data_IF_104152880917
#
_entry.id   IF_104152880917
#
_cell.length_a   1.000
_cell.length_b   1.000
_cell.length_c   1.000
_cell.angle_alpha   90.00
_cell.angle_beta   90.00
_cell.angle_gamma   90.00
#
_symmetry.space_group_name_H-M   'P 1'
#
loop_
_entity.id
_entity.type
_entity.pdbx_description
1 polymer ?
#
# COMPACT_ATOMS: atom_id res chain seq x y z
N UNK A 1 2.68 16.15 11.33
CA UNK A 1 2.09 14.77 10.94
C UNK A 1 2.71 13.50 11.60
N UNK A 2 1.93 12.82 11.77
CA UNK A 2 2.23 11.40 12.36
C UNK A 2 3.01 10.79 11.78
N UNK A 3 3.94 10.40 12.70
CA UNK A 3 5.39 9.94 12.29
C UNK A 3 5.21 8.23 11.94
N UNK A 4 5.08 7.74 11.00
CA UNK A 4 4.84 6.47 10.57
C UNK A 4 5.89 5.56 10.59
N UNK A 5 5.90 4.30 11.05
CA UNK A 5 7.23 3.12 10.76
C UNK A 5 6.88 2.85 9.42
N UNK A 6 6.31 2.48 8.80
CA UNK A 6 6.41 1.12 7.74
C UNK A 6 6.29 2.43 6.32
N UNK A 7 5.74 3.34 6.40
CA UNK A 7 5.26 3.89 5.00
C UNK A 7 6.14 5.67 5.33
N UNK A 8 6.51 6.20 4.07
CA UNK A 8 7.09 7.89 3.56
C UNK A 8 6.19 8.53 2.93
N UNK A 9 5.31 9.49 3.53
CA UNK A 9 4.34 10.30 3.40
C UNK A 9 5.25 12.25 2.94
N UNK A 10 5.09 11.92 1.53
CA UNK A 10 4.77 13.31 1.25
C UNK A 10 3.99 13.93 0.00
N UNK A 11 3.66 15.14 -0.33
CA UNK A 11 3.06 15.84 -0.65
C UNK A 11 3.92 16.80 -1.92
N UNK A 12 3.59 16.17 -3.16
CA UNK A 12 4.20 16.88 -4.34
C UNK A 12 3.11 17.70 -4.90
N UNK A 13 3.15 19.01 -5.03
CA UNK A 13 2.25 19.98 -5.66
C UNK A 13 0.78 19.69 -5.38
N UNK A 14 -0.03 19.05 -5.90
CA UNK A 14 -1.31 18.18 -5.70
C UNK A 14 -1.50 16.87 -5.70
N UNK A 15 -0.23 16.35 -5.67
CA UNK A 15 -0.11 14.98 -5.73
C UNK A 15 0.23 14.71 -4.18
N UNK A 16 -0.85 13.42 -3.17
CA UNK A 16 -0.42 13.01 -2.06
C UNK A 16 0.49 11.51 -2.48
N UNK A 17 1.89 11.58 -1.92
CA UNK A 17 2.58 10.11 -2.22
C UNK A 17 2.71 9.78 -0.76
N UNK A 18 2.34 8.55 -1.21
CA UNK A 18 2.93 7.39 0.17
C UNK A 18 3.92 5.94 -0.51
N UNK A 19 4.57 6.09 -0.24
CA UNK A 19 6.07 4.88 -0.69
C UNK A 19 5.95 3.83 0.53
N UNK A 20 5.75 2.62 0.29
CA UNK A 20 5.85 1.88 1.31
C UNK A 20 7.59 1.75 1.32
N UNK A 21 7.70 1.30 2.84
CA UNK A 21 8.79 1.68 3.05
C UNK A 21 9.58 0.04 4.66
N UNK A 22 9.37 -0.95 4.17
CA UNK A 22 10.21 -1.93 4.69
C UNK A 22 11.05 -2.72 3.92
N UNK A 23 12.36 -2.17 3.99
CA UNK A 23 12.93 -2.67 2.67
C UNK A 23 13.84 -4.22 3.20
N UNK A 24 14.01 -4.16 4.65
CA UNK A 24 14.12 -5.45 5.15
C UNK A 24 13.20 -6.59 4.63
N UNK A 25 12.14 -6.73 3.97
CA UNK A 25 11.13 -7.29 4.17
C UNK A 25 10.68 -7.40 2.77
N UNK A 26 11.43 -5.98 1.78
CA UNK A 26 11.08 -6.39 0.06
C UNK A 26 9.60 -5.57 0.15
N UNK A 27 8.78 -4.72 1.26
CA UNK A 27 8.02 -4.25 1.23
C UNK A 27 6.47 -4.82 1.65
N UNK A 28 7.26 -6.32 1.86
CA UNK A 28 5.94 -7.35 2.54
C UNK A 28 4.51 -6.45 2.85
N UNK A 29 3.52 -6.61 2.72
CA UNK A 29 2.35 -6.75 3.82
C UNK A 29 2.11 -7.29 5.07
N UNK A 30 1.85 -6.44 5.89
CA UNK A 30 1.55 -6.63 7.25
C UNK A 30 0.61 -6.12 7.66
N UNK A 31 -0.19 -5.51 8.90
CA UNK A 31 -1.26 -5.11 9.28
C UNK A 31 -1.47 -4.20 9.60
N UNK A 32 0.15 -3.36 10.19
CA UNK A 32 0.79 -2.16 10.43
C UNK A 32 0.88 -1.26 9.28
N UNK A 33 1.66 -1.62 8.60
CA UNK A 33 1.55 -1.02 7.34
C UNK A 33 0.36 -1.02 7.08
N UNK A 34 -0.36 -1.72 6.47
CA UNK A 34 -1.66 -1.88 5.70
C UNK A 34 -2.81 -0.82 6.82
N UNK A 35 -2.46 -0.52 8.02
CA UNK A 35 -3.21 0.32 9.26
C UNK A 35 -2.43 2.16 8.56
N UNK A 36 -1.60 1.94 8.36
CA UNK A 36 -0.55 3.49 8.28
C UNK A 36 -0.83 3.33 7.10
N UNK A 37 -0.81 3.00 5.46
CA UNK A 37 -1.44 3.21 4.14
C UNK A 37 -2.52 3.88 4.14
N UNK A 38 -4.03 3.23 4.91
CA UNK A 38 -4.83 3.55 5.33
C UNK A 38 -5.04 4.54 5.69
N UNK A 39 -4.56 4.98 6.73
CA UNK A 39 -4.27 6.39 7.21
C UNK A 39 -3.78 7.50 6.42
N UNK A 40 -2.89 7.32 5.74
CA UNK A 40 -2.22 8.18 5.18
C UNK A 40 -3.58 8.62 3.80
N UNK A 41 -4.18 7.44 3.03
CA UNK A 41 -4.74 7.82 1.46
C UNK A 41 -6.41 8.49 2.26
N UNK A 42 -6.81 8.32 3.73
CA UNK A 42 -7.75 9.18 3.96
C UNK A 42 -7.45 10.05 4.43
N UNK A 43 -6.41 10.73 4.58
CA UNK A 43 -5.60 12.05 4.89
C UNK A 43 -5.74 13.01 3.74
N UNK A 44 -5.41 12.41 2.88
CA UNK A 44 -5.27 12.94 1.69
C UNK A 44 -6.40 13.12 0.50
N UNK A 45 -7.28 12.07 0.80
CA UNK A 45 -8.78 12.22 0.51
C UNK A 45 -9.50 13.22 0.84
N UNK A 46 -9.53 13.69 2.24
CA UNK A 46 -10.27 14.67 3.02
C UNK A 46 -9.11 16.01 2.55
N UNK A 47 -8.12 16.08 1.77
CA UNK A 47 -7.57 17.34 1.86
C UNK A 47 -7.91 18.00 0.58
N UNK A 48 -8.36 19.10 0.43
CA UNK A 48 -8.90 19.53 -0.93
C UNK A 48 -7.53 20.27 -1.92
N UNK A 49 -6.48 20.60 -0.91
CA UNK A 49 -5.20 20.53 -1.93
C UNK A 49 -4.49 19.43 -2.70
N UNK A 50 -4.64 18.34 -2.29
CA UNK A 50 -4.60 17.02 -3.07
C UNK A 50 -5.53 16.83 -4.13
N UNK A 51 -5.32 16.63 -5.17
CA UNK A 51 -5.73 16.27 -6.32
C UNK A 51 -6.26 14.60 -6.99
N UNK A 52 -5.05 13.98 -6.39
CA UNK A 52 -4.55 12.74 -7.02
C UNK A 52 -3.66 11.78 -5.71
N UNK A 53 -3.34 10.75 -5.36
CA UNK A 53 -2.69 9.90 -4.86
C UNK A 53 -1.82 9.42 -5.28
N UNK A 54 -0.67 8.95 -4.75
CA UNK A 54 0.48 7.69 -5.84
C UNK A 54 0.46 6.91 -4.62
N UNK A 55 0.47 5.68 -4.57
CA UNK A 55 1.09 4.49 -4.18
C UNK A 55 2.88 4.24 -4.88
N UNK A 56 3.50 3.93 -3.95
CA UNK A 56 4.94 3.14 -4.74
C UNK A 56 5.59 2.41 -3.90
N UNK A 57 6.62 1.84 -4.23
CA UNK A 57 7.54 1.29 -3.25
C UNK A 57 9.12 1.47 -3.40
N UNK A 58 10.19 1.26 -3.36
CA UNK A 58 11.72 0.66 -3.95
C UNK A 58 11.94 0.63 -5.27
N UNK A 59 12.68 0.70 -5.74
CA UNK A 59 13.44 -0.13 -7.24
C UNK A 59 13.50 -1.22 -7.41
N UNK A 60 13.77 -1.50 -6.10
CA UNK A 60 13.68 -3.68 -5.82
C UNK A 60 12.16 -3.83 -6.44
N UNK A 61 11.32 -3.41 -5.18
CA UNK A 61 10.55 -4.08 -4.64
C UNK A 61 9.04 -2.95 -4.59
N UNK A 62 7.86 -2.74 -5.43
CA UNK A 62 7.01 -2.55 -4.85
C UNK A 62 6.14 -2.92 -3.70
N UNK A 63 5.89 -4.52 -3.68
CA UNK A 63 5.68 -4.95 -2.74
C UNK A 63 5.74 -6.60 -2.88
N UNK A 64 6.57 -7.13 -2.23
CA UNK A 64 6.50 -8.87 -2.65
C UNK A 64 6.31 -9.64 -1.02
N UNK A 65 4.85 -9.55 -1.60
CA UNK A 65 3.46 -10.56 -0.86
C UNK A 65 3.23 -9.94 0.49
N UNK A 66 2.90 -11.12 1.19
CA UNK A 66 2.67 -10.76 2.49
C UNK A 66 3.61 -11.05 3.47
N UNK A 67 3.48 -10.57 4.35
CA UNK A 67 4.16 -10.87 5.99
C UNK A 67 3.55 -12.23 6.31
N UNK A 68 4.43 -13.45 6.10
CA UNK A 68 4.14 -14.79 6.06
C UNK A 68 4.71 -15.21 7.78
N UNK A 69 5.19 -14.51 8.18
CA UNK A 69 5.30 -14.43 9.75
C UNK A 69 4.11 -14.30 10.40
N UNK A 70 3.72 -12.82 10.48
CA UNK A 70 2.04 -12.64 10.43
C UNK A 70 1.12 -13.58 10.29
N UNK A 71 1.14 -14.45 9.04
CA UNK A 71 -0.12 -15.09 8.51
C UNK A 71 0.26 -16.84 9.57
N UNK A 72 1.77 -16.83 9.67
CA UNK A 72 1.46 -18.22 10.28
C UNK A 72 1.18 -18.38 11.59
N UNK A 73 1.40 -17.12 12.24
CA UNK A 73 0.93 -16.74 14.14
C UNK A 73 -0.64 -16.70 14.11
N UNK A 74 -1.49 -16.83 13.16
CA UNK A 74 -2.16 -16.05 13.86
C UNK A 74 -3.77 -17.80 13.60
N UNK A 75 -4.51 -17.59 14.29
CA UNK A 75 -5.46 -18.63 14.44
C UNK A 75 -6.69 -18.57 13.79
N UNK A 76 -6.89 -19.28 13.62
CA UNK A 76 -8.55 -19.51 12.45
C UNK A 76 -9.49 -18.09 13.49
N UNK A 77 -9.98 -18.41 14.47
CA UNK A 77 -10.89 -17.15 15.21
C UNK A 77 -10.00 -15.79 14.79
N UNK A 78 -8.38 -16.08 14.83
CA UNK A 78 -7.99 -14.13 14.55
C UNK A 78 -8.26 -13.94 13.14
N UNK A 79 -7.91 -15.10 12.37
CA UNK A 79 -8.19 -14.68 10.94
C UNK A 79 -9.39 -14.12 10.46
N UNK A 80 -10.39 -15.01 11.11
CA UNK A 80 -11.81 -14.67 10.63
C UNK A 80 -12.34 -13.38 11.40
N UNK A 81 -11.55 -12.52 12.19
CA UNK A 81 -11.93 -11.45 12.87
C UNK A 81 -10.85 -10.29 12.53
N UNK A 82 -9.61 -10.64 11.52
CA UNK A 82 -8.66 -9.67 10.74
C UNK A 82 -9.57 -8.89 10.28
N UNK A 83 -9.17 -7.46 10.83
CA UNK A 83 -9.15 -6.41 9.71
C UNK A 83 -8.71 -6.23 8.57
N UNK A 84 -7.71 -6.99 8.17
CA UNK A 84 -7.12 -7.37 6.48
C UNK A 84 -7.51 -7.22 5.52
N UNK A 85 -8.65 -8.03 5.22
CA UNK A 85 -9.38 -8.12 3.90
C UNK A 85 -10.41 -7.05 4.27
N UNK A 86 -10.70 -6.18 4.81
CA UNK A 86 -10.99 -4.91 5.30
C UNK A 86 -10.77 -3.84 4.86
N UNK A 87 -8.87 -4.17 4.66
CA UNK A 87 -7.86 -3.26 4.02
C UNK A 87 -8.34 -2.30 2.50
N UNK A 88 -9.14 -3.66 1.70
CA UNK A 88 -9.58 -3.43 0.55
C UNK A 88 -10.81 -2.99 0.35
N UNK A 89 -11.85 -2.89 0.96
CA UNK A 89 -13.08 -2.52 0.96
C UNK A 89 -12.78 -0.39 1.03
N UNK A 90 -11.38 -0.62 2.23
CA UNK A 90 -10.89 0.73 2.75
C UNK A 90 -10.68 1.96 1.72
N UNK A 91 -9.47 0.70 0.82
CA UNK A 91 -8.76 1.32 0.03
C UNK A 91 -10.04 1.72 -1.62
N UNK A 92 -10.99 0.87 -1.64
CA UNK A 92 -12.35 1.01 -2.85
C UNK A 92 -13.20 2.27 -2.37
N UNK A 93 -12.87 2.67 -1.14
CA UNK A 93 -14.19 3.58 -0.66
C UNK A 93 -13.35 5.20 -0.70
N UNK A 94 -11.92 5.40 -1.06
CA UNK A 94 -10.99 6.30 -1.25
C UNK A 94 -11.75 6.80 -2.60
N UNK A 95 -11.78 8.41 -2.30
CA UNK A 95 -13.11 8.79 -3.47
C UNK A 95 -11.94 9.66 -4.78
N UNK A 96 -10.96 9.82 -4.19
CA UNK A 96 -9.67 10.59 -5.00
C UNK A 96 -8.96 9.93 -6.06
N UNK A 97 -8.67 9.68 -7.32
CA UNK A 97 -7.92 8.82 -7.79
C UNK A 97 -6.83 8.49 -7.32
N UNK A 98 -6.46 7.08 -7.25
CA UNK A 98 -5.07 6.39 -6.71
C UNK A 98 -4.31 5.81 -8.07
N UNK A 99 -2.77 5.80 -8.28
CA UNK A 99 -2.16 5.49 -8.92
C UNK A 99 -1.01 4.83 -8.20
N UNK A 100 -0.86 3.73 -9.05
CA UNK A 100 0.58 2.48 -8.10
C UNK A 100 1.46 2.81 -9.32
N UNK A 101 2.75 3.30 -8.92
CA UNK A 101 3.77 3.93 -9.93
C UNK A 101 4.93 2.17 -8.97
N UNK A 102 4.98 1.53 -9.89
CA UNK A 102 5.23 -0.13 -9.83
C UNK A 102 6.69 -0.57 -10.56
N UNK A 103 7.90 -0.56 -9.53
CA UNK A 103 8.79 -1.08 -9.84
C UNK A 103 9.30 -2.19 -9.26
N UNK A 104 10.03 -3.08 -10.17
CA UNK A 104 10.54 -4.94 -9.10
C UNK A 104 9.77 -5.62 -8.84
N UNK A 105 9.76 -5.91 -7.79
CA UNK A 105 8.75 -7.58 -7.13
C UNK A 105 7.16 -6.86 -7.14
N UNK A 106 6.10 -7.38 -7.50
CA UNK A 106 5.02 -6.91 -7.18
C UNK A 106 3.97 -8.03 -7.08
N UNK A 107 3.96 -8.55 -6.32
CA UNK A 107 3.73 -10.22 -5.80
C UNK A 107 2.51 -10.49 -4.81
N UNK A 108 1.62 -11.53 -4.92
CA UNK A 108 0.55 -11.59 -4.40
C UNK A 108 -0.20 -10.49 -3.71
N UNK A 109 -0.18 -10.50 -2.33
CA UNK A 109 -0.71 -9.14 -1.96
C UNK A 109 -0.45 -7.62 -2.27
N UNK A 110 0.87 -7.63 -2.56
CA UNK A 110 1.22 -6.12 -3.37
C UNK A 110 0.93 -6.23 -4.93
N UNK A 111 0.70 -7.43 -6.05
CA UNK A 111 0.43 -7.37 -7.11
C UNK A 111 -1.43 -6.74 -6.39
N UNK A 112 -2.07 -7.80 -5.80
CA UNK A 112 -3.44 -6.63 -5.14
C UNK A 112 -3.82 -5.03 -5.05
N UNK A 113 -2.89 -5.16 -4.31
CA UNK A 113 -2.55 -3.83 -3.69
C UNK A 113 -2.73 -2.72 -5.21
N UNK A 114 -1.94 -3.62 -6.12
CA UNK A 114 -1.55 -2.32 -7.36
C UNK A 114 -2.88 -2.77 -8.01
N UNK A 115 -3.66 -3.34 -8.49
CA UNK A 115 -4.50 -3.72 -9.25
C UNK A 115 -5.97 -3.21 -8.73
N UNK A 116 -5.68 -2.89 -7.16
CA UNK A 116 -6.78 -1.68 -6.58
C UNK A 116 -6.76 -0.33 -6.59
N UNK A 117 -5.89 -0.26 -7.13
CA UNK A 117 -5.91 1.08 -7.50
C UNK A 117 -6.38 1.46 -8.66
N UNK A 118 -6.85 2.64 -9.16
CA UNK A 118 -6.91 2.34 -10.20
C UNK A 118 -6.71 2.96 -11.86
N UNK A 119 -4.75 2.92 -11.85
CA UNK A 119 -4.24 2.78 -12.82
C UNK A 119 -2.86 2.31 -12.56
N UNK A 120 -1.95 1.77 -12.83
CA UNK A 120 -0.94 1.00 -12.80
C UNK A 120 0.06 1.46 -13.63
N UNK A 121 0.70 2.50 -13.52
CA UNK A 121 2.13 2.35 -14.25
C UNK A 121 3.44 1.64 -13.89
N UNK A 122 3.46 0.80 -14.81
CA UNK A 122 4.93 -0.14 -14.29
C UNK A 122 6.56 -0.04 -15.29
N UNK A 123 7.40 0.32 -14.14
CA UNK A 123 8.57 0.31 -14.72
C UNK A 123 9.14 -1.21 -15.57
N UNK A 124 9.60 -1.14 -16.66
CA UNK A 124 10.46 -2.03 -17.06
C UNK A 124 10.94 -2.96 -16.22
N UNK A 125 11.58 -2.85 -15.05
CA UNK A 125 12.03 -3.98 -13.50
C UNK A 125 10.81 -4.78 -13.22
N UNK A 126 9.27 -4.18 -13.18
CA UNK A 126 8.26 -4.96 -12.86
C UNK A 126 7.67 -5.88 -13.06
N UNK A 127 7.83 -7.02 -12.10
CA UNK A 127 7.28 -7.85 -11.93
C UNK A 127 6.22 -8.53 -11.25
N UNK A 128 5.35 -8.88 -12.10
CA UNK A 128 3.86 -9.19 -11.43
C UNK A 128 3.58 -10.61 -11.46
N UNK A 129 3.05 -11.44 -10.23
CA UNK A 129 2.44 -12.49 -10.16
C UNK A 129 1.70 -12.78 -8.71
#
# INVERSE_FOLDING_TARGET
MAEYENILVRQEDRVGVVQLNRPQALNALNSALMTELMHALRAFDGDDSVGCMMITGSEKAFAAGADIKQMAQASVVQMMNDPFIYYWDQLAAIAKPIIAAVSGWCLGGGCELAMACDMIVASETAKFG
#
